data_IF_229386103350
#
_entry.id   IF_229386103350
#
_cell.length_a   1.000
_cell.length_b   1.000
_cell.length_c   1.000
_cell.angle_alpha   90.00
_cell.angle_beta   90.00
_cell.angle_gamma   90.00
#
_symmetry.space_group_name_H-M   'P 1'
#
loop_
_entity.id
_entity.type
_entity.pdbx_description
1 polymer ?
#
# COMPACT_ATOMS: atom_id res chain seq x y z
N UNK A 1 -12.15 8.04 -6.05
CA UNK A 1 -12.67 6.45 -5.72
C UNK A 1 -13.74 6.50 -4.29
N UNK A 2 -15.05 6.11 -5.04
CA UNK A 2 -15.88 5.85 -4.27
C UNK A 2 -15.65 5.64 -2.33
N UNK A 3 -16.41 5.94 -1.51
CA UNK A 3 -16.33 6.08 -0.21
C UNK A 3 -16.99 4.93 0.24
N UNK A 4 -16.88 3.46 0.97
CA UNK A 4 -17.61 2.86 1.40
C UNK A 4 -17.94 3.17 2.73
N UNK A 5 -19.08 3.17 3.11
CA UNK A 5 -19.32 2.85 5.02
C UNK A 5 -18.66 1.88 5.62
N UNK A 6 -17.15 2.42 6.38
CA UNK A 6 -16.63 1.52 7.07
C UNK A 6 -17.37 1.13 8.27
N UNK A 7 -17.13 0.13 8.84
CA UNK A 7 -17.38 -0.92 9.95
C UNK A 7 -16.98 -0.40 11.13
N UNK A 8 -16.83 0.14 12.13
CA UNK A 8 -16.32 0.69 13.05
C UNK A 8 -16.66 -0.34 14.13
N UNK A 9 -16.04 -0.74 15.34
CA UNK A 9 -15.97 -1.41 16.50
C UNK A 9 -15.30 -1.75 17.00
N UNK A 10 -15.19 -0.62 18.42
CA UNK A 10 -14.61 -0.52 19.76
C UNK A 10 -13.84 -2.00 19.76
N UNK A 11 -13.79 -2.86 19.72
CA UNK A 11 -13.24 -3.87 20.07
C UNK A 11 -12.26 -4.32 19.16
N UNK A 12 -12.06 -3.77 18.00
CA UNK A 12 -10.88 -3.83 17.03
C UNK A 12 -9.84 -2.68 16.92
N UNK A 13 -10.24 -2.03 17.80
CA UNK A 13 -9.16 -0.79 17.66
C UNK A 13 -7.77 -1.39 18.95
N UNK A 14 -6.58 -0.99 18.76
CA UNK A 14 -5.69 -1.51 19.77
C UNK A 14 -4.53 -0.18 18.89
N UNK A 15 -3.28 0.01 20.44
CA UNK A 15 -2.37 0.57 20.32
C UNK A 15 -1.01 -0.10 20.03
N UNK A 16 0.06 -0.05 19.55
CA UNK A 16 0.79 -0.77 19.26
C UNK A 16 2.13 0.69 18.78
N UNK A 17 3.07 0.20 19.46
CA UNK A 17 4.44 1.19 19.23
C UNK A 17 4.01 2.44 19.21
N UNK A 18 2.72 2.91 20.49
CA UNK A 18 2.65 4.82 20.44
C UNK A 18 1.58 4.63 19.44
N UNK A 19 1.36 4.26 18.26
CA UNK A 19 0.07 4.20 17.59
C UNK A 19 -1.02 3.56 17.66
N UNK A 20 -2.12 4.04 17.34
CA UNK A 20 -3.84 3.89 17.57
C UNK A 20 -4.06 3.23 16.14
N UNK A 21 -4.78 2.31 16.15
CA UNK A 21 -4.79 1.22 14.92
C UNK A 21 -6.60 1.40 15.18
N UNK A 22 -7.45 1.66 14.53
CA UNK A 22 -9.15 1.28 14.79
C UNK A 22 -9.31 -0.16 14.38
N UNK A 23 -8.73 -0.34 13.65
CA UNK A 23 -9.07 -2.39 13.31
C UNK A 23 -7.47 -2.96 12.64
N UNK A 24 -7.45 -3.77 12.99
CA UNK A 24 -6.16 -4.97 12.24
C UNK A 24 -5.70 -4.89 11.15
N UNK A 25 -6.58 -4.61 10.34
CA UNK A 25 -6.22 -4.87 8.81
C UNK A 25 -6.06 -3.78 8.15
N UNK A 26 -4.69 -3.89 7.42
CA UNK A 26 -3.78 -2.77 6.81
C UNK A 26 -3.92 -2.96 5.46
N UNK A 27 -3.72 -2.49 4.71
CA UNK A 27 -2.61 -2.17 3.24
C UNK A 27 -1.65 -2.93 3.08
N UNK A 28 -1.35 -3.93 2.51
CA UNK A 28 0.04 -3.99 2.85
C UNK A 28 0.95 -3.26 1.91
N UNK A 29 2.36 -3.04 1.78
CA UNK A 29 3.18 -2.37 0.96
C UNK A 29 3.17 -2.82 -0.62
N UNK A 30 3.64 -2.35 -1.23
CA UNK A 30 3.38 -2.67 -2.86
C UNK A 30 2.28 -2.47 -3.82
N UNK A 31 1.13 -2.39 -3.12
CA UNK A 31 0.35 -2.33 -3.65
C UNK A 31 -0.05 -0.31 -3.92
N UNK A 32 0.34 0.40 -2.76
CA UNK A 32 0.49 1.95 -3.62
C UNK A 32 1.91 1.82 -3.56
N UNK A 33 3.31 1.57 -4.32
CA UNK A 33 4.34 1.53 -4.19
C UNK A 33 4.69 3.53 -4.70
N UNK A 34 3.50 4.51 -4.99
CA UNK A 34 4.13 5.43 -5.12
C UNK A 34 3.25 6.45 -4.28
N UNK A 35 1.90 6.15 -3.34
CA UNK A 35 1.17 7.22 -2.37
C UNK A 35 0.34 7.78 -3.17
N UNK A 36 0.11 6.95 -4.50
CA UNK A 36 -1.49 7.56 -5.32
C UNK A 36 -2.62 7.56 -4.60
N UNK A 37 -2.66 6.82 -3.53
CA UNK A 37 -4.14 6.49 -2.78
C UNK A 37 -3.89 6.27 -1.68
N UNK A 38 -3.31 6.97 -1.03
CA UNK A 38 -3.06 6.23 0.48
C UNK A 38 -4.53 7.34 0.95
N UNK A 39 -4.90 8.16 1.23
CA UNK A 39 -6.02 8.77 1.36
C UNK A 39 -7.01 8.11 1.02
N UNK A 40 -7.38 7.87 -0.40
CA UNK A 40 -9.11 7.01 -0.87
C UNK A 40 -8.47 5.63 0.29
N UNK A 41 -7.54 4.83 0.48
CA UNK A 41 -7.37 3.52 0.58
C UNK A 41 -8.07 3.72 2.23
N UNK A 42 -7.99 4.71 3.11
CA UNK A 42 -9.00 4.39 4.13
C UNK A 42 -10.51 4.66 3.96
N UNK A 43 -10.80 4.99 2.84
CA UNK A 43 -12.37 4.93 2.51
C UNK A 43 -12.63 3.66 2.06
N UNK A 44 -11.66 3.31 1.99
CA UNK A 44 -12.38 1.44 1.70
C UNK A 44 -12.05 0.52 3.28
N UNK A 45 -12.01 1.52 4.38
CA UNK A 45 -12.06 0.64 5.74
C UNK A 45 -10.74 -0.14 5.98
N UNK A 46 -9.38 0.56 5.42
CA UNK A 46 -8.20 0.29 6.35
C UNK A 46 -8.25 0.51 7.63
N UNK A 47 -7.34 0.14 8.48
CA UNK A 47 -6.97 0.63 9.83
C UNK A 47 -5.29 1.03 9.53
N UNK A 48 -4.75 0.84 8.89
CA UNK A 48 -3.31 1.17 8.49
C UNK A 48 -3.14 0.98 6.50
N UNK A 49 -2.24 1.62 6.30
CA UNK A 49 -1.62 1.42 5.23
C UNK A 49 0.04 1.58 5.11
N UNK A 50 0.70 1.13 4.63
CA UNK A 50 2.13 0.96 4.36
C UNK A 50 1.98 1.74 2.95
N UNK A 51 2.86 2.31 3.21
CA UNK A 51 3.35 2.99 1.34
C UNK A 51 4.59 2.36 1.05
N UNK A 52 5.03 2.21 -0.47
CA UNK A 52 6.30 1.71 -1.14
C UNK A 52 6.12 0.18 -1.61
N UNK A 53 8.04 -0.08 -1.41
CA UNK A 53 8.93 0.45 -1.26
C UNK A 53 9.56 1.67 -1.90
N UNK A 54 9.98 2.37 -1.54
CA UNK A 54 10.31 3.96 -2.56
C UNK A 54 11.51 3.54 -2.19
N UNK A 55 12.22 4.10 -3.07
CA UNK A 55 14.04 4.10 -3.37
C UNK A 55 14.35 5.46 -3.17
N UNK A 56 15.99 6.43 -3.10
CA UNK A 56 15.84 7.34 -2.93
C UNK A 56 15.77 8.11 -4.33
N UNK A 57 16.05 7.56 -5.57
CA UNK A 57 15.91 7.84 -6.84
C UNK A 57 14.92 6.83 -7.78
N UNK A 58 14.66 7.39 -8.34
CA UNK A 58 13.37 6.44 -9.21
C UNK A 58 14.12 5.17 -10.09
N UNK A 59 12.97 4.20 -10.12
CA UNK A 59 13.56 2.63 -10.62
C UNK A 59 12.49 2.26 -11.52
N UNK A 60 13.02 2.04 -13.10
CA UNK A 60 11.75 1.51 -14.23
C UNK A 60 11.99 0.03 -13.41
N UNK A 61 12.50 -0.47 -12.80
CA UNK A 61 12.20 -1.92 -11.95
C UNK A 61 13.16 -2.90 -13.10
N UNK A 62 12.72 -3.96 -12.99
CA UNK A 62 13.04 -5.30 -13.99
C UNK A 62 12.43 -5.45 -15.38
N UNK A 63 13.10 -5.53 -16.19
CA UNK A 63 12.23 -5.96 -17.65
C UNK A 63 10.86 -6.63 -17.66
N UNK A 64 9.92 -6.36 -18.38
CA UNK A 64 8.54 -7.13 -18.41
C UNK A 64 9.12 -8.61 -19.39
N UNK A 65 8.79 -9.61 -19.17
CA UNK A 65 7.47 -9.83 -18.01
C UNK A 65 8.42 -10.02 -16.12
N UNK A 66 7.24 -9.63 -15.41
CA UNK A 66 7.93 -9.61 -14.04
C UNK A 66 6.83 -9.77 -13.11
N UNK A 67 6.05 -10.54 -13.44
CA UNK A 67 4.61 -10.95 -12.59
C UNK A 67 4.27 -12.06 -13.53
N UNK A 68 4.35 -13.27 -12.69
CA UNK A 68 3.73 -14.68 -13.30
C UNK A 68 2.57 -14.90 -12.57
N UNK A 69 1.55 -15.54 -12.70
CA UNK A 69 0.67 -15.82 -12.18
C UNK A 69 0.60 -17.52 -12.01
N UNK A 70 0.23 -18.58 -11.40
CA UNK A 70 0.14 -19.40 -11.20
C UNK A 70 -1.28 -19.88 -10.49
N UNK A 71 -1.91 -20.18 -11.23
CA UNK A 71 -3.37 -20.35 -11.22
C UNK A 71 -3.70 -21.79 -10.66
N UNK A 72 -3.17 -22.38 -10.83
CA UNK A 72 -3.17 -23.64 -10.21
C UNK A 72 -2.52 -24.34 -8.77
N UNK A 73 -1.80 -23.18 -8.60
CA UNK A 73 -0.81 -23.36 -6.97
C UNK A 73 -1.40 -22.00 -6.36
N UNK A 74 -2.34 -21.12 -6.95
CA UNK A 74 -3.25 -20.21 -5.97
C UNK A 74 -2.54 -19.09 -5.83
N UNK A 75 -0.92 -19.42 -6.73
CA UNK A 75 0.41 -18.64 -5.84
C UNK A 75 0.78 -17.41 -7.22
N UNK A 76 1.58 -15.96 -6.77
CA UNK A 76 2.16 -15.46 -7.53
C UNK A 76 3.48 -15.38 -7.85
N UNK A 77 4.61 -15.49 -8.59
CA UNK A 77 5.75 -15.05 -8.77
C UNK A 77 5.73 -13.48 -9.20
N UNK A 78 7.36 -12.98 -8.24
CA UNK A 78 7.54 -11.61 -9.16
C UNK A 78 8.76 -11.79 -8.87
N UNK A 79 9.56 -10.58 -9.90
CA UNK A 79 10.48 -10.22 -9.90
C UNK A 79 10.58 -8.65 -10.34
N UNK A 80 9.69 -8.00 -9.95
CA UNK A 80 9.49 -6.15 -10.07
C UNK A 80 10.89 -5.30 -10.02
N UNK A 81 11.98 -5.55 -9.38
CA UNK A 81 12.68 -4.99 -9.14
C UNK A 81 12.69 -3.80 -8.32
N UNK A 82 11.52 -3.15 -7.28
CA UNK A 82 11.69 -1.74 -6.97
C UNK A 82 11.46 -0.86 -7.70
N UNK A 83 10.43 -1.24 -8.87
CA UNK A 83 10.03 0.37 -9.55
C UNK A 83 9.27 1.33 -8.58
N UNK A 84 9.84 2.32 -8.47
CA UNK A 84 8.93 3.17 -7.92
C UNK A 84 9.47 4.51 -9.12
N UNK A 85 8.74 5.69 -8.22
CA UNK A 85 9.15 7.18 -8.72
C UNK A 85 9.76 8.03 -7.85
N UNK A 86 10.69 7.54 -7.00
CA UNK A 86 11.61 7.57 -6.07
C UNK A 86 10.95 8.69 -4.88
N UNK A 87 11.65 8.86 -3.88
CA UNK A 87 11.25 9.02 -2.41
C UNK A 87 10.46 10.19 -2.59
N UNK A 88 11.06 11.36 -3.23
CA UNK A 88 10.38 12.76 -3.89
C UNK A 88 8.97 12.87 -4.34
N UNK A 89 8.69 12.38 -5.37
CA UNK A 89 7.49 11.86 -5.39
C UNK A 89 6.38 11.37 -4.35
N UNK A 90 7.20 10.12 -4.01
CA UNK A 90 6.60 9.61 -2.95
C UNK A 90 5.95 10.99 -1.74
N UNK A 91 6.77 11.53 -1.10
CA UNK A 91 6.42 13.13 -0.20
C UNK A 91 5.44 13.75 -1.21
N UNK A 92 5.24 13.92 -2.13
CA UNK A 92 4.57 14.84 -2.33
C UNK A 92 3.08 14.30 -2.84
N UNK A 93 2.93 13.32 -3.43
CA UNK A 93 1.80 12.17 -3.40
C UNK A 93 1.17 12.46 -2.07
N UNK A 94 2.03 11.89 -1.02
CA UNK A 94 2.07 12.42 0.67
C UNK A 94 0.83 13.45 0.92
N UNK A 95 1.01 14.49 0.96
CA UNK A 95 1.63 16.16 0.76
C UNK A 95 0.04 16.49 -0.01
N UNK A 96 0.09 15.46 -1.14
CA UNK A 96 -1.25 15.97 -1.64
C UNK A 96 -2.23 15.48 -1.49
N UNK A 97 -2.38 14.24 -0.95
CA UNK A 97 -3.44 13.19 -0.38
C UNK A 97 -4.63 13.80 0.84
#
# INVERSE_FOLDING_TARGET
MPSLPCFTDKVLASRVAGLDFPNPVGLAPGYDKNAEIAAPAFGLGFGSVELGTVTPLPQAGNPKPRLFRLVEDRAVINRMGFNNDGVEQLIENVKAS
#
